data_IF_495490822085
#
_entry.id   IF_495490822085
#
_cell.length_a   1.000
_cell.length_b   1.000
_cell.length_c   1.000
_cell.angle_alpha   90.00
_cell.angle_beta   90.00
_cell.angle_gamma   90.00
#
_symmetry.space_group_name_H-M   'P 1'
#
loop_
_entity.id
_entity.type
_entity.pdbx_description
1 polymer ?
#
# COMPACT_ATOMS: atom_id res chain seq x y z
N UNK A 1 2.96 1.23 -13.09
CA UNK A 1 2.37 0.05 -11.84
C UNK A 1 0.62 -0.07 -12.36
N UNK A 2 0.40 -1.16 -12.81
CA UNK A 2 -0.94 -1.03 -12.92
C UNK A 2 -1.77 -2.28 -12.06
N UNK A 3 -2.88 -1.77 -11.94
CA UNK A 3 -3.71 -3.06 -10.90
C UNK A 3 -4.73 -3.55 -11.98
N UNK A 4 -4.29 -5.04 -12.30
CA UNK A 4 -4.72 -5.99 -12.91
C UNK A 4 -6.09 -6.49 -13.09
N UNK A 5 -6.04 -6.95 -11.69
CA UNK A 5 -7.39 -7.24 -10.84
C UNK A 5 -7.50 -7.00 -9.37
N UNK A 6 -8.67 -6.94 -8.99
CA UNK A 6 -8.66 -6.81 -7.73
C UNK A 6 -9.61 -8.01 -7.30
N UNK A 7 -9.97 -9.18 -6.39
CA UNK A 7 -10.68 -9.85 -5.55
C UNK A 7 -10.69 -9.41 -4.54
N UNK A 8 -12.00 -9.87 -4.04
CA UNK A 8 -12.70 -9.56 -2.42
C UNK A 8 -12.89 -10.87 -1.48
N UNK A 9 -11.79 -11.21 -0.80
CA UNK A 9 -12.40 -12.49 0.13
C UNK A 9 -12.93 -12.10 1.15
N UNK A 10 -14.03 -12.61 1.37
CA UNK A 10 -15.08 -12.18 2.66
C UNK A 10 -14.56 -13.36 3.37
N UNK A 11 -14.57 -13.11 4.71
CA UNK A 11 -14.58 -14.39 5.93
C UNK A 11 -13.19 -14.82 5.90
N UNK A 12 -13.21 -16.05 6.25
CA UNK A 12 -11.78 -17.32 6.38
C UNK A 12 -11.13 -17.43 5.06
N UNK A 13 -9.96 -16.94 4.75
CA UNK A 13 -9.96 -17.43 3.39
C UNK A 13 -8.32 -18.32 3.19
N UNK A 14 -7.75 -18.21 2.20
CA UNK A 14 -6.29 -19.01 1.95
C UNK A 14 -5.18 -18.02 2.88
N UNK A 15 -5.60 -17.12 3.17
CA UNK A 15 -4.55 -15.89 3.57
C UNK A 15 -4.71 -15.67 4.85
N UNK A 16 -5.78 -15.20 5.47
CA UNK A 16 -6.43 -14.94 6.94
C UNK A 16 -7.54 -15.40 6.94
N UNK A 17 -7.61 -15.16 8.60
CA UNK A 17 -9.33 -16.13 9.05
C UNK A 17 -10.36 -14.32 9.25
N UNK A 18 -9.96 -13.67 8.62
CA UNK A 18 -10.61 -12.33 8.36
C UNK A 18 -11.03 -11.93 7.05
N UNK A 19 -11.31 -11.18 6.19
CA UNK A 19 -11.88 -10.24 5.39
C UNK A 19 -10.35 -9.66 4.51
N UNK A 20 -10.11 -10.11 3.25
CA UNK A 20 -8.87 -9.57 2.99
C UNK A 20 -8.63 -9.26 0.94
N UNK A 21 -8.73 -8.26 0.69
CA UNK A 21 -7.88 -7.51 -0.72
C UNK A 21 -7.05 -8.50 -1.26
N UNK A 22 -7.31 -9.19 -2.41
CA UNK A 22 -6.16 -9.86 -3.51
C UNK A 22 -5.75 -9.50 -4.48
N UNK A 23 -4.96 -8.26 -4.68
CA UNK A 23 -4.93 -7.33 -5.47
C UNK A 23 -3.97 -8.10 -6.92
N UNK A 24 -3.72 -8.27 -7.77
CA UNK A 24 -2.76 -8.43 -8.77
C UNK A 24 -2.25 -7.07 -9.48
N UNK A 25 -0.77 -7.05 -9.40
CA UNK A 25 -0.79 -5.62 -9.95
C UNK A 25 0.56 -6.15 -10.67
N UNK A 26 1.12 -5.12 -12.22
CA UNK A 26 1.83 -5.35 -12.75
C UNK A 26 2.81 -4.25 -12.89
N UNK A 27 4.22 -4.12 -12.28
CA UNK A 27 4.97 -2.82 -11.66
C UNK A 27 5.56 -2.50 -13.23
N UNK A 28 5.37 -3.31 -14.33
CA UNK A 28 5.80 -2.56 -15.32
C UNK A 28 7.54 -2.05 -14.88
N UNK A 29 7.77 -1.06 -15.49
CA UNK A 29 9.35 -0.77 -15.68
C UNK A 29 9.67 -0.32 -13.92
N UNK A 30 8.90 -0.22 -13.38
CA UNK A 30 9.23 0.03 -11.60
C UNK A 30 9.74 -1.34 -10.88
N UNK A 31 9.46 -2.62 -11.68
CA UNK A 31 10.48 -3.90 -11.09
C UNK A 31 12.13 -3.76 -10.92
N UNK A 32 12.83 -3.34 -11.77
CA UNK A 32 14.10 -2.68 -12.17
C UNK A 32 14.12 -2.08 -10.86
N UNK A 33 12.96 -0.60 -10.94
CA UNK A 33 13.29 0.51 -9.69
C UNK A 33 12.86 0.11 -8.33
N UNK A 34 13.28 -0.54 -7.55
CA UNK A 34 12.85 -0.59 -5.80
C UNK A 34 13.18 0.82 -5.46
N UNK A 35 11.97 0.79 -4.18
CA UNK A 35 12.05 1.96 -3.61
C UNK A 35 13.24 3.26 -3.54
N UNK A 36 14.40 2.90 -3.57
CA UNK A 36 15.90 3.38 -2.37
C UNK A 36 16.59 3.51 -4.19
N UNK A 37 16.35 3.46 -5.52
CA UNK A 37 16.67 4.18 -6.88
C UNK A 37 16.10 5.19 -7.31
N UNK A 38 14.23 5.05 -6.50
CA UNK A 38 13.36 6.08 -7.50
C UNK A 38 13.82 7.44 -6.41
N UNK A 39 14.60 8.77 -7.11
CA UNK A 39 14.65 10.26 -6.83
C UNK A 39 14.04 10.60 -6.06
N UNK A 40 13.89 11.19 -4.61
CA UNK A 40 12.99 11.47 -3.82
C UNK A 40 11.81 10.69 -3.68
N UNK A 41 11.75 9.62 -4.00
CA UNK A 41 10.13 9.42 -3.90
C UNK A 41 10.13 9.02 -2.06
N UNK A 42 11.13 8.08 -1.31
CA UNK A 42 11.33 8.07 -0.03
C UNK A 42 10.91 8.96 0.79
N UNK A 43 11.73 10.13 0.55
CA UNK A 43 11.41 11.55 1.22
C UNK A 43 10.09 12.32 1.37
N UNK A 44 9.45 11.98 -0.03
CA UNK A 44 7.90 12.43 -0.27
C UNK A 44 7.20 11.52 0.55
N UNK A 45 7.15 9.95 0.33
CA UNK A 45 6.34 9.11 0.76
C UNK A 45 6.28 9.48 2.64
N UNK A 46 7.68 9.69 3.42
CA UNK A 46 7.76 9.65 4.65
C UNK A 46 7.07 11.11 5.12
N UNK A 47 7.06 11.92 4.45
CA UNK A 47 7.13 13.56 4.55
C UNK A 47 5.57 12.97 4.39
N UNK A 48 4.72 12.65 3.76
CA UNK A 48 3.34 12.79 3.43
C UNK A 48 2.66 11.56 4.31
N UNK A 49 3.02 10.49 4.79
CA UNK A 49 2.67 9.70 5.82
C UNK A 49 4.05 9.16 6.89
N UNK A 50 4.14 10.18 7.63
CA UNK A 50 4.88 9.94 8.58
C UNK A 50 4.81 8.72 9.82
N UNK A 51 3.24 8.81 9.53
CA UNK A 51 3.13 7.88 10.92
C UNK A 51 3.35 6.37 10.64
N UNK A 52 3.22 5.84 8.95
CA UNK A 52 3.99 5.05 8.22
C UNK A 52 5.19 4.07 9.35
N UNK A 53 5.74 5.02 9.94
CA UNK A 53 6.86 4.46 11.05
C UNK A 53 6.51 3.61 12.27
N UNK A 54 5.15 3.36 12.59
CA UNK A 54 4.75 2.56 13.33
C UNK A 54 4.26 1.20 12.64
N UNK A 55 4.75 0.90 11.51
CA UNK A 55 4.55 -0.31 10.80
C UNK A 55 5.92 -1.04 10.91
N UNK A 56 5.45 -2.46 11.46
CA UNK A 56 6.35 -3.52 11.76
C UNK A 56 6.38 -4.34 10.30
N UNK A 57 7.45 -4.13 9.37
CA UNK A 57 7.97 -4.69 8.46
C UNK A 57 8.33 -6.51 9.32
N UNK A 58 8.93 -7.46 8.08
CA UNK A 58 9.23 -8.96 8.37
C UNK A 58 10.48 -8.22 9.23
N UNK A 59 10.98 -7.31 9.95
CA UNK A 59 12.00 -7.21 10.81
C UNK A 59 11.14 -6.94 12.24
N UNK A 60 10.41 -6.65 12.55
CA UNK A 60 9.57 -7.05 13.67
C UNK A 60 9.93 -5.51 14.50
N UNK A 61 10.31 -4.30 14.23
CA UNK A 61 10.78 -3.42 14.96
C UNK A 61 10.06 -2.16 14.32
N UNK A 62 9.64 -1.54 15.11
CA UNK A 62 9.20 0.20 14.92
C UNK A 62 10.42 0.94 14.04
N UNK A 63 10.11 1.71 12.68
CA UNK A 63 11.03 1.92 11.92
C UNK A 63 10.87 1.35 10.86
N UNK A 64 10.84 -0.47 11.07
CA UNK A 64 11.04 -1.18 10.12
C UNK A 64 10.71 -1.19 8.35
N UNK A 65 9.48 -0.29 8.39
CA UNK A 65 9.11 -0.16 7.18
C UNK A 65 10.00 1.12 6.21
N UNK A 66 9.89 2.19 7.00
CA UNK A 66 11.06 2.72 6.52
C UNK A 66 12.69 2.49 6.24
N UNK A 67 12.84 1.62 7.04
CA UNK A 67 14.07 1.06 6.97
C UNK A 67 14.56 0.54 5.56
N UNK A 68 13.24 -0.57 5.26
CA UNK A 68 13.12 -1.52 3.86
C UNK A 68 13.41 -0.24 2.71
N UNK A 69 12.42 0.71 2.92
CA UNK A 69 11.95 1.84 1.99
C UNK A 69 13.16 2.22 1.57
N UNK A 70 14.15 2.61 2.46
CA UNK A 70 15.72 2.94 2.41
C UNK A 70 16.56 1.75 1.52
N UNK A 71 16.83 0.41 2.19
CA UNK A 71 17.42 0.05 1.68
C UNK A 71 17.31 -0.87 0.62
N UNK A 72 15.60 -0.45 -0.07
CA UNK A 72 15.12 -1.16 -1.03
C UNK A 72 13.90 -1.75 -1.10
N UNK A 73 12.57 -1.83 -1.64
CA UNK A 73 11.81 -2.69 -1.68
C UNK A 73 10.70 -2.36 -2.85
N UNK A 74 9.80 -3.48 -3.24
CA UNK A 74 9.05 -3.00 -4.47
C UNK A 74 7.75 -2.49 -4.17
N UNK A 75 7.50 -1.90 -5.38
CA UNK A 75 6.32 -1.24 -5.45
C UNK A 75 4.90 -1.99 -4.88
N UNK A 76 4.73 -3.13 -5.43
CA UNK A 76 3.71 -4.06 -4.48
C UNK A 76 4.04 -3.98 -2.83
N UNK A 77 4.62 -4.42 -2.44
CA UNK A 77 4.98 -4.27 -0.76
C UNK A 77 4.52 -2.53 -0.33
N UNK A 78 5.26 -1.79 -1.18
CA UNK A 78 4.32 -0.36 -0.61
C UNK A 78 3.49 0.38 -0.71
N UNK A 79 2.59 -0.32 -1.76
CA UNK A 79 0.92 -0.23 -1.99
C UNK A 79 0.51 -0.78 -1.05
N UNK A 80 0.93 -2.31 -0.35
CA UNK A 80 0.37 -2.88 0.48
C UNK A 80 0.24 -2.17 1.66
N UNK A 81 1.29 -1.52 2.36
CA UNK A 81 1.56 -0.43 3.14
C UNK A 81 1.16 0.84 3.26
N UNK A 82 1.04 1.44 2.38
CA UNK A 82 -0.05 2.72 2.13
C UNK A 82 -1.16 2.44 1.91
N UNK A 83 -1.70 1.49 1.35
CA UNK A 83 -3.30 1.09 1.27
C UNK A 83 -3.77 0.78 2.70
N UNK A 84 -3.08 0.01 3.93
CA UNK A 84 -3.33 -0.18 5.49
C UNK A 84 -3.39 1.82 5.90
N UNK A 85 -2.16 1.75 5.94
CA UNK A 85 -2.23 3.31 6.91
C UNK A 85 -3.30 4.72 6.02
N UNK A 86 -3.70 4.45 4.73
CA UNK A 86 -4.97 5.55 4.32
C UNK A 86 -5.91 4.58 5.06
N UNK A 87 -6.05 3.35 5.41
CA UNK A 87 -7.28 2.86 5.77
C UNK A 87 -7.70 3.45 7.26
N UNK A 88 -6.35 3.21 7.51
CA UNK A 88 -6.23 3.69 9.63
C UNK A 88 -6.63 4.55 9.43
N UNK A 89 -6.04 6.10 8.69
CA UNK A 89 -5.73 7.36 8.97
C UNK A 89 -7.96 7.43 8.77
N UNK A 90 -8.44 7.09 8.02
CA UNK A 90 -9.47 7.48 7.83
C UNK A 90 -10.55 6.28 8.48
N UNK A 91 -9.85 6.22 9.47
CA UNK A 91 -11.24 5.59 10.37
C UNK A 91 -11.18 3.87 10.71
N UNK A 92 -10.50 3.25 9.76
CA UNK A 92 -10.58 1.74 9.78
C UNK A 92 -9.31 1.16 10.60
N UNK A 93 -9.11 0.36 11.28
CA UNK A 93 -7.80 0.11 11.90
C UNK A 93 -7.44 -1.11 11.58
N UNK A 94 -6.75 -1.58 11.14
CA UNK A 94 -6.18 -2.67 9.93
C UNK A 94 -4.97 -3.12 10.02
N UNK A 95 -4.07 -4.20 9.81
CA UNK A 95 -2.40 -4.29 10.13
C UNK A 95 -2.01 -5.91 9.55
N UNK A 96 -3.44 -6.46 8.51
CA UNK A 96 -2.78 -7.06 8.41
C UNK A 96 -2.07 -7.19 6.99
N UNK A 97 -0.66 -7.00 5.98
CA UNK A 97 -0.55 -7.30 5.00
C UNK A 97 0.80 -8.19 4.08
N UNK A 98 0.11 -8.83 2.88
CA UNK A 98 1.19 -9.34 2.63
C UNK A 98 1.62 -9.12 0.60
N UNK A 99 2.93 -8.85 0.54
CA UNK A 99 2.97 -8.77 -1.24
C UNK A 99 4.07 -9.47 -1.00
N UNK A 100 3.99 -10.60 -2.63
CA UNK A 100 4.71 -11.85 -3.25
C UNK A 100 4.56 -11.57 -4.98
N UNK A 101 5.90 -11.46 -5.23
CA UNK A 101 5.75 -11.73 -6.45
C UNK A 101 4.92 -13.25 -7.37
N UNK A 102 4.54 -12.97 -8.15
CA UNK A 102 3.96 -14.48 -9.44
C UNK A 102 4.69 -14.69 -9.82
N UNK A 103 4.52 -16.08 -10.30
CA UNK A 103 5.22 -16.77 -11.50
C UNK A 103 5.62 -15.83 -12.92
N UNK A 104 4.72 -14.86 -12.81
CA UNK A 104 5.00 -14.14 -13.61
C UNK A 104 5.97 -12.89 -13.46
N UNK A 105 7.33 -12.57 -13.86
CA UNK A 105 8.01 -11.58 -13.61
C UNK A 105 7.47 -10.35 -13.51
N UNK A 106 8.18 -9.37 -12.43
CA UNK A 106 7.11 -7.85 -12.31
C UNK A 106 5.64 -8.14 -11.87
N UNK A 107 4.68 -9.31 -11.54
CA UNK A 107 3.62 -9.38 -11.25
C UNK A 107 3.23 -9.65 -10.00
N UNK A 108 2.82 -8.76 -9.03
CA UNK A 108 2.63 -9.48 -7.89
C UNK A 108 1.21 -9.34 -7.12
N UNK A 109 1.24 -10.45 -6.08
CA UNK A 109 -0.33 -10.25 -5.59
C UNK A 109 0.17 -9.44 -4.39
N UNK A 110 -1.24 -8.49 -3.75
CA UNK A 110 -1.10 -7.81 -2.78
C UNK A 110 -1.93 -8.22 -1.90
N UNK A 111 -1.23 -8.78 -0.45
CA UNK A 111 -2.95 -9.17 0.30
C UNK A 111 -2.81 -7.86 1.41
N UNK A 112 -4.26 -7.20 1.23
CA UNK A 112 -4.43 -6.06 2.03
C UNK A 112 -5.67 -6.67 3.38
N UNK A 113 -5.42 -6.41 4.75
CA UNK A 113 -6.84 -6.55 5.50
C UNK A 113 -7.57 -5.61 4.92
N UNK A 114 -9.09 -5.69 5.41
CA UNK A 114 -10.07 -4.88 5.28
C UNK A 114 -11.22 -5.18 6.42
N UNK A 115 -12.10 -3.96 6.75
CA UNK A 115 -13.64 -4.25 7.43
C UNK A 115 -14.82 -3.87 6.51
N UNK A 116 -13.95 -2.59 5.70
CA UNK A 116 -15.12 -2.20 5.09
C UNK A 116 -14.89 -1.95 3.44
N UNK A 117 -15.65 -3.15 2.39
CA UNK A 117 -15.12 -3.47 1.10
C UNK A 117 -14.88 -2.21 0.09
N UNK A 118 -15.97 -1.37 0.01
CA UNK A 118 -15.67 -0.67 -0.64
C UNK A 118 -14.93 0.68 -0.16
N UNK A 119 -15.05 0.75 0.96
CA UNK A 119 -14.05 1.93 1.29
C UNK A 119 -12.33 1.30 1.15
N UNK A 120 -12.20 -0.54 1.59
CA UNK A 120 -10.62 -0.48 1.13
C UNK A 120 -10.35 -0.58 -0.05
N UNK A 121 -11.18 -0.44 -1.32
CA UNK A 121 -11.18 -0.53 -2.72
C UNK A 121 -10.88 1.13 -2.93
N UNK A 122 -11.07 1.93 -2.23
CA UNK A 122 -10.96 3.36 -2.76
C UNK A 122 -9.79 3.47 -1.79
N UNK A 123 -9.68 3.21 -0.33
CA UNK A 123 -8.01 3.01 0.21
C UNK A 123 -6.99 2.95 -0.92
N UNK A 124 -7.11 1.74 -1.68
CA UNK A 124 -6.20 1.17 -2.78
C UNK A 124 -6.09 1.78 -3.89
N UNK A 125 -7.63 2.40 -4.24
CA UNK A 125 -6.87 3.32 -5.32
C UNK A 125 -6.07 4.64 -5.43
N UNK A 126 -6.53 5.70 -3.90
CA UNK A 126 -6.02 6.55 -3.11
C UNK A 126 -4.35 6.24 -3.22
N UNK A 127 -4.10 4.95 -2.15
CA UNK A 127 -2.50 4.50 -2.71
C UNK A 127 -1.88 4.69 -3.81
N UNK A 128 -2.57 3.94 -4.94
CA UNK A 128 -2.30 4.04 -5.86
C UNK A 128 -1.90 5.42 -6.91
N UNK A 129 -2.47 6.15 -6.53
CA UNK A 129 -2.52 7.66 -7.41
C UNK A 129 -1.42 8.49 -6.25
N UNK A 130 -1.37 8.17 -4.63
CA UNK A 130 -0.74 9.27 -4.09
C UNK A 130 0.81 8.56 -4.85
N UNK A 131 0.80 7.01 -4.92
CA UNK A 131 2.55 6.30 -5.44
C UNK A 131 2.69 6.77 -6.73
N UNK A 132 1.84 6.86 -7.77
CA UNK A 132 2.00 7.60 -8.74
C UNK A 132 2.37 9.09 -8.53
N UNK A 133 1.90 10.05 -7.98
CA UNK A 133 2.12 11.37 -7.57
C UNK A 133 3.80 11.05 -6.86
N UNK A 134 3.80 10.24 -5.90
CA UNK A 134 4.96 10.30 -5.50
C UNK A 134 6.67 9.95 -6.31
N UNK A 135 6.09 8.60 -7.54
CA UNK A 135 7.07 8.46 -8.74
C UNK A 135 7.45 9.90 -9.43
N UNK A 136 6.36 10.08 -9.86
CA UNK A 136 6.40 11.53 -10.74
C UNK A 136 6.90 12.65 -10.08
N UNK A 137 7.09 13.23 -8.84
CA UNK A 137 7.87 14.23 -8.10
C UNK A 137 6.38 15.23 -8.01
N UNK A 138 4.99 14.98 -8.36
CA UNK A 138 3.96 15.92 -8.26
C UNK A 138 3.78 15.86 -7.25
N UNK A 139 3.05 16.76 -6.31
CA UNK A 139 2.47 17.39 -5.09
C UNK A 139 1.17 16.03 -4.92
N UNK A 140 0.81 15.88 -4.01
CA UNK A 140 -0.61 15.32 -3.82
C UNK A 140 -0.82 15.35 -2.30
N UNK A 141 -2.33 15.62 -1.58
CA UNK A 141 -2.67 16.62 -0.73
C UNK A 141 -3.49 14.91 -0.15
N UNK A 142 -2.09 14.61 0.65
CA UNK A 142 -2.79 13.18 1.48
C UNK A 142 -3.98 13.79 2.65
N UNK A 143 -3.86 14.85 3.12
CA UNK A 143 -5.15 15.58 4.28
C UNK A 143 -6.71 15.71 3.42
N UNK A 144 -6.77 15.96 2.20
CA UNK A 144 -7.85 16.50 1.15
C UNK A 144 -8.18 14.59 1.11
N UNK A 145 -7.28 13.59 0.70
CA UNK A 145 -7.89 11.97 0.39
C UNK A 145 -8.24 11.65 1.39
N UNK A 146 -7.70 11.87 2.78
CA UNK A 146 -8.05 10.99 3.93
C UNK A 146 -9.47 11.52 4.58
N UNK A 147 -8.95 12.84 4.15
CA UNK A 147 -11.03 13.45 4.78
C UNK A 147 -11.47 12.90 3.93
N UNK A 148 -11.84 13.12 2.25
CA UNK A 148 -12.79 12.09 1.68
C UNK A 148 -13.10 10.83 2.29
N UNK A 149 -11.94 10.14 2.03
CA UNK A 149 -12.06 8.98 2.41
C UNK A 149 -12.65 8.27 3.91
N UNK A 150 -12.71 8.88 4.87
CA UNK A 150 -13.38 9.22 6.13
C UNK A 150 -14.73 9.47 5.81
N UNK A 151 -15.29 10.41 5.40
CA UNK A 151 -16.82 11.06 4.91
C UNK A 151 -17.12 9.66 3.88
N UNK A 152 -16.24 8.65 3.12
CA UNK A 152 -17.27 7.58 2.97
C UNK A 152 -17.57 6.55 3.37
N UNK A 153 -16.98 6.42 4.52
CA UNK A 153 -16.89 5.71 5.79
C UNK A 153 -18.36 5.77 6.91
N UNK A 154 -18.36 7.19 6.65
CA UNK A 154 -19.88 7.43 7.51
C UNK A 154 -21.37 7.04 6.65
#
# INVERSE_FOLDING_TARGET
>A
MHIEKIKVLQGPNQWARFPVLEVRVDLGWLEEHPSHTLVGFNERLMKWLPSMIEHRCSIGERGGFFERLRTGTWMGHVLEHVTLELQTLAGTEVGYGRAFETKKHGVYNVIIEYKEESFAIDCLHAAHSLLTAAIEGKSFDVASVTENLREKLL
#
